data_IF_636433056605
#
_entry.id   IF_636433056605
#
_cell.length_a   1.000
_cell.length_b   1.000
_cell.length_c   1.000
_cell.angle_alpha   90.00
_cell.angle_beta   90.00
_cell.angle_gamma   90.00
#
_symmetry.space_group_name_H-M   'P 1'
#
loop_
_entity.id
_entity.type
_entity.pdbx_description
1 polymer ?
#
# COMPACT_ATOMS: atom_id res chain seq x y z
N UNK A 1 12.54 -54.98 -26.53
CA UNK A 1 12.85 -54.23 -26.94
C UNK A 1 12.42 -54.07 -28.75
N UNK A 2 11.69 -52.94 -28.83
CA UNK A 2 12.39 -51.65 -29.04
C UNK A 2 12.39 -50.62 -27.97
N UNK A 3 13.01 -49.43 -28.17
CA UNK A 3 12.84 -48.37 -27.86
C UNK A 3 12.27 -46.95 -28.63
N UNK A 4 11.01 -46.33 -27.80
CA UNK A 4 10.56 -45.02 -28.28
C UNK A 4 10.79 -43.90 -27.67
N UNK A 5 11.68 -43.61 -28.05
CA UNK A 5 12.09 -41.92 -27.63
C UNK A 5 10.97 -40.90 -27.21
N UNK A 6 10.98 -40.18 -26.09
CA UNK A 6 10.78 -39.24 -25.08
C UNK A 6 10.21 -38.08 -26.85
N UNK A 7 9.73 -37.25 -25.80
CA UNK A 7 9.50 -35.96 -25.66
C UNK A 7 9.88 -35.34 -24.52
N UNK A 8 10.90 -35.29 -23.25
CA UNK A 8 10.35 -34.57 -22.16
C UNK A 8 9.94 -32.91 -21.96
N UNK A 9 8.55 -32.93 -21.68
CA UNK A 9 8.26 -31.38 -21.93
C UNK A 9 9.14 -30.57 -21.39
N UNK A 10 9.76 -29.81 -21.84
CA UNK A 10 10.60 -28.90 -21.05
C UNK A 10 8.99 -28.10 -19.98
N UNK A 11 9.87 -28.44 -18.53
CA UNK A 11 8.84 -26.97 -17.52
C UNK A 11 9.79 -26.19 -18.19
N UNK A 12 9.34 -24.64 -18.06
CA UNK A 12 9.80 -23.97 -18.23
C UNK A 12 10.08 -23.53 -16.72
N UNK A 13 11.05 -23.26 -16.29
CA UNK A 13 11.96 -22.70 -15.13
C UNK A 13 11.43 -21.24 -15.29
N UNK A 14 9.82 -20.63 -14.18
CA UNK A 14 9.42 -19.58 -14.84
C UNK A 14 10.35 -18.65 -13.62
N UNK A 15 11.84 -18.10 -14.14
CA UNK A 15 12.50 -16.79 -13.94
C UNK A 15 11.16 -15.88 -14.26
N UNK A 16 10.87 -15.67 -13.52
CA UNK A 16 9.97 -14.23 -12.94
C UNK A 16 10.26 -13.87 -11.83
N UNK A 17 11.56 -13.81 -11.29
CA UNK A 17 12.49 -12.62 -10.84
C UNK A 17 11.88 -10.79 -11.11
N UNK A 18 10.35 -10.56 -11.00
CA UNK A 18 9.86 -9.55 -11.31
C UNK A 18 9.84 -9.52 -9.51
N UNK A 19 10.64 -9.06 -8.89
CA UNK A 19 10.61 -7.80 -7.22
C UNK A 19 8.82 -7.57 -7.59
N UNK A 20 7.62 -7.80 -6.88
CA UNK A 20 6.56 -7.43 -7.26
C UNK A 20 7.06 -5.93 -6.29
N UNK A 21 7.13 -5.00 -6.38
CA UNK A 21 7.55 -3.72 -5.94
C UNK A 21 5.91 -3.81 -5.68
N UNK A 22 6.29 -3.66 -4.41
CA UNK A 22 4.51 -3.23 -3.32
C UNK A 22 4.35 -2.56 -3.72
N UNK A 23 3.11 -2.49 -4.23
CA UNK A 23 2.09 -1.37 -5.13
C UNK A 23 1.88 -0.04 -4.31
N UNK A 24 1.93 -0.41 -2.92
CA UNK A 24 2.09 0.12 -1.49
C UNK A 24 3.10 0.11 -0.71
N UNK A 25 4.10 0.81 -0.33
CA UNK A 25 5.07 0.68 0.93
C UNK A 25 4.41 0.98 2.13
N UNK A 26 3.56 1.90 2.10
CA UNK A 26 3.11 2.18 3.65
C UNK A 26 1.76 2.74 3.56
N UNK A 27 1.29 2.79 4.34
CA UNK A 27 -0.34 3.21 4.69
C UNK A 27 -0.42 4.25 5.73
N UNK A 28 -0.90 5.03 6.10
CA UNK A 28 -1.39 5.85 6.81
C UNK A 28 -2.94 5.87 7.49
N UNK A 29 -2.87 5.18 8.92
CA UNK A 29 -4.49 4.85 8.68
C UNK A 29 -5.11 6.30 10.15
N UNK A 30 -6.71 5.87 10.20
CA UNK A 30 -7.27 6.85 11.00
C UNK A 30 -7.18 6.90 12.41
N UNK A 31 -6.60 5.73 12.83
CA UNK A 31 -5.87 5.48 14.17
C UNK A 31 -4.87 6.49 14.68
N UNK A 32 -4.03 6.94 13.23
CA UNK A 32 -3.04 7.49 13.51
C UNK A 32 -1.62 6.77 13.34
N UNK A 33 -1.96 5.26 13.53
CA UNK A 33 -0.38 4.35 12.80
C UNK A 33 -0.33 4.44 11.76
N UNK A 34 1.07 4.15 11.52
CA UNK A 34 1.71 4.26 10.27
C UNK A 34 2.44 2.75 10.25
N UNK A 35 1.65 2.00 8.88
CA UNK A 35 2.07 1.03 9.18
C UNK A 35 2.93 0.50 7.42
N UNK A 36 3.92 -0.56 7.57
CA UNK A 36 4.82 -0.54 6.61
C UNK A 36 4.59 -1.64 5.76
N UNK A 37 4.88 -2.24 4.70
CA UNK A 37 4.55 -3.43 4.16
C UNK A 37 5.75 -4.57 4.42
N UNK A 38 5.05 -5.82 4.55
CA UNK A 38 6.41 -6.61 4.56
C UNK A 38 5.33 -7.98 3.55
N UNK A 39 6.49 -8.70 3.35
CA UNK A 39 6.36 -10.29 2.28
C UNK A 39 6.25 -10.92 2.86
N UNK A 40 6.82 -11.24 3.79
CA UNK A 40 6.80 -12.86 4.79
C UNK A 40 5.92 -12.65 6.04
N UNK A 41 6.66 -11.97 7.31
CA UNK A 41 6.15 -11.85 8.69
C UNK A 41 6.10 -10.23 9.26
N UNK A 42 5.40 -10.04 9.73
CA UNK A 42 5.81 -9.01 10.60
C UNK A 42 6.96 -9.27 11.53
N UNK A 43 7.68 -8.05 11.72
CA UNK A 43 8.64 -8.30 13.29
C UNK A 43 7.98 -8.31 14.59
N UNK A 44 8.34 -9.53 15.38
CA UNK A 44 7.48 -9.73 16.28
C UNK A 44 7.43 -8.67 17.31
N UNK A 45 5.68 -8.55 17.54
CA UNK A 45 4.94 -7.97 18.89
C UNK A 45 4.74 -6.36 18.21
N UNK A 46 4.43 -6.53 16.93
CA UNK A 46 4.11 -5.31 16.17
C UNK A 46 2.26 -6.16 15.55
N UNK A 47 1.88 -4.71 15.94
CA UNK A 47 0.26 -4.49 15.52
C UNK A 47 0.31 -4.57 13.83
N UNK A 48 -0.76 -5.83 13.44
CA UNK A 48 -0.44 -6.07 12.15
C UNK A 48 -2.27 -5.19 11.47
N UNK A 49 -2.11 -4.83 10.52
CA UNK A 49 -3.33 -3.92 9.65
C UNK A 49 -3.42 -4.87 8.37
N UNK A 50 -4.42 -5.71 7.96
CA UNK A 50 -4.82 -5.63 7.11
C UNK A 50 -5.87 -5.33 6.60
N UNK A 51 -6.05 -4.54 5.23
CA UNK A 51 -7.16 -3.87 4.58
C UNK A 51 -7.14 -3.79 3.29
N UNK A 52 -8.28 -4.02 2.78
CA UNK A 52 -8.99 -4.21 1.77
C UNK A 52 -9.10 -2.96 0.63
N UNK A 53 -8.73 -2.58 -0.97
CA UNK A 53 -8.85 -0.99 -1.32
C UNK A 53 -10.34 -1.58 -1.58
N UNK A 54 -10.85 0.05 -1.69
CA UNK A 54 -12.03 0.38 -1.94
C UNK A 54 -11.56 0.53 -3.59
N UNK A 55 -12.63 0.35 -4.02
CA UNK A 55 -12.80 0.71 -5.85
C UNK A 55 -13.15 1.98 -5.77
N UNK A 56 -12.78 2.73 -7.41
CA UNK A 56 -12.79 4.27 -7.46
C UNK A 56 -14.57 4.68 -7.52
N UNK A 57 -15.40 3.74 -7.82
CA UNK A 57 -16.78 4.27 -7.60
C UNK A 57 -17.30 4.37 -6.35
N UNK A 58 -16.45 2.99 -5.31
CA UNK A 58 -17.12 3.37 -3.81
C UNK A 58 -16.81 4.14 -3.36
N UNK A 59 -15.28 5.10 -3.70
CA UNK A 59 -14.56 6.54 -3.20
C UNK A 59 -15.09 8.22 -3.59
N UNK A 60 -15.73 7.47 -5.13
CA UNK A 60 -16.74 8.33 -5.13
C UNK A 60 -17.93 8.75 -4.50
N UNK A 61 -18.60 7.88 -4.27
CA UNK A 61 -19.73 7.41 -3.57
C UNK A 61 -19.98 8.14 -2.36
N UNK A 62 -18.95 7.90 -1.79
CA UNK A 62 -18.86 8.12 -0.02
C UNK A 62 -18.66 9.65 0.06
N UNK A 63 -17.41 9.73 -1.35
CA UNK A 63 -17.06 11.40 -1.15
C UNK A 63 -15.74 11.19 0.06
N UNK A 64 -15.10 12.77 -0.24
CA UNK A 64 -14.54 12.78 1.59
C UNK A 64 -15.41 13.06 2.43
N UNK A 65 -16.57 13.56 2.76
CA UNK A 65 -17.09 13.38 3.99
C UNK A 65 -17.95 12.30 4.31
N UNK A 66 -17.78 11.58 3.45
CA UNK A 66 -18.20 9.98 4.32
C UNK A 66 -17.05 9.25 4.64
N UNK A 67 -16.28 9.21 3.57
CA UNK A 67 -15.02 8.42 4.08
C UNK A 67 -14.17 9.05 5.24
N UNK A 68 -14.33 10.39 5.47
CA UNK A 68 -14.26 10.99 6.97
C UNK A 68 -14.69 10.57 8.31
N UNK A 69 -15.88 10.27 7.94
CA UNK A 69 -17.14 9.82 8.73
C UNK A 69 -17.28 8.45 9.14
N UNK A 70 -16.39 7.63 8.18
CA UNK A 70 -16.24 6.64 8.03
C UNK A 70 -15.19 5.92 8.85
N UNK A 71 -14.38 7.41 8.89
CA UNK A 71 -12.72 7.09 9.60
C UNK A 71 -13.22 7.38 10.78
N UNK A 72 -14.20 8.03 11.72
CA UNK A 72 -13.79 7.78 12.99
C UNK A 72 -14.91 6.78 13.65
N UNK A 73 -15.22 5.64 12.81
CA UNK A 73 -16.26 4.76 13.13
C UNK A 73 -15.40 3.76 13.10
N UNK A 74 -14.53 3.30 12.26
CA UNK A 74 -13.67 2.14 11.43
C UNK A 74 -12.11 3.04 10.80
N UNK A 75 -11.13 2.05 11.24
CA UNK A 75 -9.85 2.48 10.63
C UNK A 75 -9.67 1.94 8.68
N UNK A 76 -9.75 3.43 8.33
CA UNK A 76 -9.29 3.34 7.15
C UNK A 76 -7.75 3.71 7.03
N UNK A 77 -6.95 3.37 5.88
CA UNK A 77 -5.46 3.76 5.71
C UNK A 77 -5.57 4.66 4.32
N UNK A 78 -4.91 5.56 4.05
CA UNK A 78 -4.25 5.84 2.74
C UNK A 78 -3.16 5.01 2.40
N UNK A 79 -2.97 4.32 1.63
CA UNK A 79 -2.07 3.84 1.48
C UNK A 79 -1.19 5.27 -0.04
N UNK A 80 0.58 4.77 0.51
CA UNK A 80 1.11 4.80 -1.02
C UNK A 80 1.16 5.34 -2.42
N UNK A 81 0.17 4.29 -2.77
CA UNK A 81 -0.51 3.82 -4.08
C UNK A 81 -1.35 4.42 -4.41
N UNK A 82 -1.89 5.58 -3.26
CA UNK A 82 -3.32 6.56 -3.35
C UNK A 82 -4.31 5.75 -3.16
N UNK A 83 -4.47 4.54 -3.10
CA UNK A 83 -5.58 3.67 -2.60
C UNK A 83 -6.28 4.00 -1.09
N UNK A 84 -7.43 4.15 -1.23
CA UNK A 84 -8.20 3.78 0.59
C UNK A 84 -8.02 2.39 0.69
N UNK A 85 -7.69 1.89 1.96
CA UNK A 85 -8.05 0.47 2.93
C UNK A 85 -8.62 0.86 3.96
N UNK A 86 -9.78 -0.47 3.64
CA UNK A 86 -10.77 -0.20 5.27
C UNK A 86 -10.31 -1.80 5.46
N UNK A 87 -9.88 -1.72 6.85
CA UNK A 87 -9.70 -2.50 7.74
C UNK A 87 -10.34 -4.26 7.39
N UNK A 88 -9.73 -5.26 7.64
CA UNK A 88 -10.47 -6.44 7.27
C UNK A 88 -12.09 -6.84 8.32
N UNK A 89 -12.63 -7.20 7.72
CA UNK A 89 -14.18 -7.67 8.14
C UNK A 89 -14.86 -6.24 8.20
N UNK A 90 -14.94 -5.40 7.47
CA UNK A 90 -15.83 -4.20 7.16
C UNK A 90 -16.59 -3.82 5.69
N UNK A 91 -15.46 -4.48 4.55
CA UNK A 91 -16.17 -4.85 3.36
C UNK A 91 -15.85 -6.12 2.51
N UNK A 92 -16.41 -6.47 1.72
CA UNK A 92 -16.20 -7.87 0.87
C UNK A 92 -14.49 -7.98 0.36
N UNK A 93 -13.92 -9.13 0.53
CA UNK A 93 -12.57 -9.06 -0.10
C UNK A 93 -12.36 -9.00 -1.42
N UNK A 94 -13.59 -10.22 -2.01
CA UNK A 94 -13.37 -10.53 -3.21
C UNK A 94 -13.17 -9.57 -4.15
N UNK A 95 -11.85 -10.21 -4.87
CA UNK A 95 -11.30 -9.80 -5.97
C UNK A 95 -10.94 -7.67 -5.75
N UNK A 96 -10.74 -7.76 -4.37
CA UNK A 96 -9.88 -5.98 -3.85
C UNK A 96 -8.31 -6.21 -3.82
N UNK A 97 -7.27 -5.53 -4.20
CA UNK A 97 -6.12 -5.17 -3.74
C UNK A 97 -5.70 -5.10 -2.26
N UNK A 98 -5.26 -5.81 -1.57
CA UNK A 98 -4.72 -6.16 -0.09
C UNK A 98 -3.78 -5.23 0.30
N UNK A 99 -3.77 -4.66 1.47
CA UNK A 99 -2.46 -4.27 2.03
C UNK A 99 -2.36 -4.98 3.68
N UNK A 100 -0.99 -5.04 3.23
CA UNK A 100 -1.11 -6.12 4.73
C UNK A 100 0.52 -5.56 5.25
N UNK A 101 0.31 -4.79 6.60
CA UNK A 101 1.67 -3.43 6.93
C UNK A 101 1.25 -3.86 8.59
N UNK A 102 2.74 -3.55 9.19
CA UNK A 102 3.02 -3.60 10.58
C UNK A 102 3.08 -2.19 10.99
N UNK A 103 2.66 -1.91 12.27
CA UNK A 103 2.62 -0.67 12.64
C UNK A 103 4.10 -0.40 13.24
N UNK A 104 4.43 0.72 12.75
CA UNK A 104 5.73 1.55 13.09
C UNK A 104 6.13 1.47 14.28
N UNK A 105 7.30 1.57 14.97
CA UNK A 105 7.24 2.48 16.17
C UNK A 105 6.66 3.77 15.92
N UNK A 106 6.71 4.37 17.32
CA UNK A 106 7.06 6.14 17.53
C UNK A 106 8.28 6.51 16.54
N UNK A 107 9.24 5.96 16.90
CA UNK A 107 10.98 6.15 16.40
C UNK A 107 10.70 6.59 14.84
N UNK A 108 10.12 4.70 14.51
CA UNK A 108 10.48 4.71 13.17
C UNK A 108 9.12 5.83 12.63
N UNK A 109 7.88 5.61 12.59
CA UNK A 109 7.12 6.68 12.28
C UNK A 109 7.34 8.34 12.74
N UNK A 110 8.16 8.69 13.27
CA UNK A 110 8.72 9.99 13.41
C UNK A 110 9.76 9.99 12.13
N UNK A 111 10.74 9.32 11.93
CA UNK A 111 11.47 8.95 10.76
C UNK A 111 10.92 9.39 9.63
N UNK A 112 10.06 8.49 9.17
CA UNK A 112 9.46 8.52 8.19
C UNK A 112 8.46 9.91 7.84
N UNK A 113 7.68 10.25 8.89
CA UNK A 113 7.45 12.01 8.91
C UNK A 113 8.20 12.94 8.76
N UNK A 114 9.44 12.87 9.18
CA UNK A 114 10.54 13.75 8.64
C UNK A 114 11.04 13.61 7.07
N UNK A 115 11.07 12.10 6.62
CA UNK A 115 11.31 12.09 5.17
C UNK A 115 10.21 12.93 4.31
N UNK A 116 9.19 12.31 4.74
CA UNK A 116 7.86 12.70 3.59
C UNK A 116 7.89 14.00 3.71
N UNK A 117 8.42 15.02 4.89
CA UNK A 117 7.77 16.14 4.97
C UNK A 117 8.91 16.85 4.35
N UNK A 118 10.78 16.29 4.15
CA UNK A 118 11.06 16.47 3.57
C UNK A 118 11.45 16.21 1.87
N UNK A 119 10.95 15.29 1.60
CA UNK A 119 10.25 15.11 -0.12
C UNK A 119 9.15 16.07 -0.30
N UNK A 120 8.46 15.89 0.37
CA UNK A 120 7.14 16.89 0.06
C UNK A 120 7.46 18.44 -0.35
N UNK A 121 8.29 18.92 0.95
CA UNK A 121 9.14 20.30 0.70
C UNK A 121 10.32 20.56 -0.63
N UNK A 122 10.36 19.31 -1.18
CA UNK A 122 11.34 19.50 -2.11
C UNK A 122 10.66 19.66 -3.58
N UNK A 123 9.70 18.61 -3.69
CA UNK A 123 8.36 18.82 -4.87
C UNK A 123 7.78 20.03 -4.82
N UNK A 124 7.53 20.90 -3.39
CA UNK A 124 7.18 22.28 -3.51
C UNK A 124 7.58 22.85 -4.39
N UNK A 125 9.10 23.46 -3.71
CA UNK A 125 9.99 24.26 -3.83
C UNK A 125 10.36 23.87 -5.85
N UNK A 126 10.38 23.01 -5.94
CA UNK A 126 10.76 22.82 -7.71
C UNK A 126 9.26 23.09 -8.33
N UNK A 127 8.00 22.66 -7.86
CA UNK A 127 7.48 22.68 -8.88
C UNK A 127 6.57 24.63 -8.90
N UNK A 128 7.39 25.44 -7.57
CA UNK A 128 7.45 26.72 -7.45
C UNK A 128 8.07 27.55 -8.03
N UNK A 129 9.40 27.12 -8.28
CA UNK A 129 10.57 27.74 -8.92
C UNK A 129 10.41 27.22 -10.93
N UNK A 130 9.58 26.33 -10.90
CA UNK A 130 8.95 26.03 -12.55
C UNK A 130 8.34 26.72 -12.60
N UNK A 131 7.23 27.22 -11.80
CA UNK A 131 6.03 28.12 -12.33
C UNK A 131 6.60 29.18 -12.23
N UNK A 132 7.24 30.40 -11.31
CA UNK A 132 7.95 31.48 -11.40
C UNK A 132 8.76 32.19 -12.62
N UNK A 133 9.53 30.59 -13.15
CA UNK A 133 10.11 30.49 -14.62
C UNK A 133 9.47 30.63 -15.69
N UNK A 134 8.28 30.43 -15.46
CA UNK A 134 6.97 30.47 -17.20
C UNK A 134 6.06 31.88 -16.84
N UNK A 135 6.40 32.50 -16.21
CA UNK A 135 5.37 33.88 -15.21
C UNK A 135 6.02 35.10 -16.07
#
# INVERSE_FOLDING_TARGET
>A
MPRNSTPKKKIPESEADESAELATAFALASDGELYFTFESAPPPGRAVFVGYALRSDEVRKFGVGGLLLWALVQTLALGSDGCIYVREGFIDPEGRDVFRGFAATPEEAARAAEELHRVASNVVVEVFARKRAAA
#
